data_IF_904370970068
#
_entry.id   IF_904370970068
#
_cell.length_a   1.000
_cell.length_b   1.000
_cell.length_c   1.000
_cell.angle_alpha   90.00
_cell.angle_beta   90.00
_cell.angle_gamma   90.00
#
_symmetry.space_group_name_H-M   'P 1'
#
loop_
_entity.id
_entity.type
_entity.pdbx_description
1 polymer ?
#
# COMPACT_ATOMS: atom_id res chain seq x y z
N UNK A 1 0.96 -8.00 21.21
CA UNK A 1 -0.14 -8.55 20.83
C UNK A 1 -0.45 -9.02 20.30
N UNK A 2 -1.03 -10.48 19.58
CA UNK A 2 -1.16 -10.86 18.45
C UNK A 2 -2.72 -10.86 18.06
N UNK A 3 -2.87 -9.49 17.02
CA UNK A 3 -4.27 -9.52 16.44
C UNK A 3 -4.64 -11.06 16.01
N UNK A 4 -5.40 -11.79 16.69
CA UNK A 4 -5.93 -12.95 15.90
C UNK A 4 -7.22 -12.30 14.65
N UNK A 5 -6.84 -11.43 13.79
CA UNK A 5 -7.58 -11.35 12.84
C UNK A 5 -8.51 -12.44 12.39
N UNK A 6 -9.05 -13.00 12.45
CA UNK A 6 -9.47 -14.02 11.84
C UNK A 6 -11.22 -15.23 12.20
N UNK A 7 -11.65 -13.79 12.39
CA UNK A 7 -13.47 -14.26 12.19
C UNK A 7 -14.39 -13.03 12.09
N UNK A 8 -14.30 -12.25 12.46
CA UNK A 8 -15.39 -11.15 12.24
C UNK A 8 -15.48 -9.96 11.15
N UNK A 9 -16.45 -10.00 10.24
CA UNK A 9 -16.91 -9.27 8.97
C UNK A 9 -16.25 -9.59 7.65
N UNK A 10 -17.17 -8.97 6.89
CA UNK A 10 -16.88 -9.01 5.23
C UNK A 10 -15.34 -8.20 5.31
N UNK A 11 -14.65 -8.00 4.99
CA UNK A 11 -13.65 -7.03 4.81
C UNK A 11 -14.02 -6.35 3.69
N UNK A 12 -14.80 -4.96 3.89
CA UNK A 12 -14.98 -4.10 2.64
C UNK A 12 -13.52 -3.43 2.34
N UNK A 13 -14.29 -2.85 0.88
CA UNK A 13 -12.73 -2.38 0.41
C UNK A 13 -11.84 -1.28 1.08
N UNK A 14 -12.88 -0.61 1.89
CA UNK A 14 -12.24 0.68 3.21
C UNK A 14 -11.19 0.19 4.09
N UNK A 15 -12.08 -1.18 4.63
CA UNK A 15 -11.10 -1.63 5.35
C UNK A 15 -10.14 -2.41 5.33
N UNK A 16 -10.25 -2.99 3.84
CA UNK A 16 -8.85 -3.96 3.31
C UNK A 16 -7.92 -2.84 2.53
N UNK A 17 -8.09 -1.68 1.82
CA UNK A 17 -7.65 -0.85 2.00
C UNK A 17 -6.53 -0.17 2.97
N UNK A 18 -7.31 0.68 4.01
CA UNK A 18 -6.95 0.61 5.15
C UNK A 18 -5.99 -0.34 5.63
N UNK A 19 -6.00 -1.39 5.96
CA UNK A 19 -5.28 -2.84 6.12
C UNK A 19 -3.72 -2.77 5.15
N UNK A 20 -3.99 -2.56 4.04
CA UNK A 20 -2.95 -3.24 3.05
C UNK A 20 -2.19 -1.65 3.58
N UNK A 21 -2.42 -0.55 2.99
CA UNK A 21 -1.44 0.77 4.17
C UNK A 21 -0.69 0.45 4.69
N UNK A 22 -1.67 -0.36 5.98
CA UNK A 22 -0.85 -0.63 7.11
C UNK A 22 0.08 -1.44 6.80
N UNK A 23 -0.03 -2.67 6.21
CA UNK A 23 1.18 -3.63 6.75
C UNK A 23 2.44 -2.96 5.28
N UNK A 24 2.17 -2.05 4.03
CA UNK A 24 2.92 -0.99 3.61
C UNK A 24 4.04 -0.54 4.31
N UNK A 25 3.47 0.37 5.12
CA UNK A 25 4.20 1.47 5.94
C UNK A 25 5.23 0.68 7.00
N UNK A 26 3.85 0.16 7.82
CA UNK A 26 5.09 -1.13 8.72
C UNK A 26 6.31 -1.87 8.27
N UNK A 27 5.90 -2.18 7.19
CA UNK A 27 6.71 -3.31 6.00
C UNK A 27 8.07 -2.04 5.79
N UNK A 28 7.60 -0.83 5.39
CA UNK A 28 8.41 0.46 4.83
C UNK A 28 9.25 1.09 5.77
N UNK A 29 8.95 0.85 6.97
CA UNK A 29 9.95 1.45 8.39
C UNK A 29 11.36 1.41 8.27
N UNK A 30 12.30 2.61 8.29
CA UNK A 30 13.53 2.18 8.54
C UNK A 30 14.08 1.12 9.71
N UNK A 31 15.14 1.06 9.71
CA UNK A 31 15.82 0.37 10.89
C UNK A 31 15.82 1.36 12.27
N UNK A 32 16.04 2.55 11.61
CA UNK A 32 16.16 3.55 12.85
C UNK A 32 14.60 4.02 13.35
N UNK A 33 13.72 3.73 12.65
CA UNK A 33 12.10 4.07 13.33
C UNK A 33 11.90 2.71 14.16
N UNK A 34 12.01 1.56 13.31
CA UNK A 34 12.07 0.18 14.04
C UNK A 34 12.70 0.30 15.84
N UNK A 35 13.84 1.16 16.02
CA UNK A 35 14.35 0.89 16.77
C UNK A 35 13.80 2.53 17.98
N UNK A 36 13.58 3.31 17.66
CA UNK A 36 12.83 4.30 18.36
C UNK A 36 11.71 3.65 19.25
N UNK A 37 10.21 2.90 17.80
CA UNK A 37 9.68 1.96 18.33
C UNK A 37 9.62 1.42 19.83
N UNK A 38 11.04 0.42 19.95
CA UNK A 38 10.87 -0.49 20.68
C UNK A 38 11.08 0.80 22.48
N UNK A 39 11.62 1.88 22.05
CA UNK A 39 11.28 2.50 23.03
C UNK A 39 9.77 2.73 23.52
N UNK A 40 8.80 2.57 22.98
CA UNK A 40 7.67 2.75 23.40
C UNK A 40 6.52 1.67 23.39
N UNK A 41 6.82 0.55 22.65
CA UNK A 41 6.41 -0.36 22.78
C UNK A 41 7.40 -1.67 22.96
N UNK A 42 6.85 -2.81 23.52
CA UNK A 42 7.57 -4.21 24.03
C UNK A 42 7.97 -4.45 23.21
N UNK A 43 7.34 -5.05 21.76
CA UNK A 43 8.24 -5.12 20.76
C UNK A 43 6.91 -4.15 19.21
N UNK A 44 8.46 -3.85 18.12
CA UNK A 44 7.86 -3.38 17.02
C UNK A 44 7.03 -4.29 16.34
N UNK A 45 5.71 -3.28 15.58
CA UNK A 45 5.27 -4.02 14.81
C UNK A 45 5.93 -4.25 13.68
N UNK A 46 5.50 -5.37 13.29
CA UNK A 46 6.12 -6.12 11.72
C UNK A 46 4.92 -6.65 11.37
N UNK A 47 5.43 -6.57 10.00
CA UNK A 47 4.06 -7.07 8.61
C UNK A 47 5.53 -7.21 7.21
N UNK A 48 4.77 -7.65 6.31
CA UNK A 48 5.16 -7.87 5.56
C UNK A 48 4.20 -7.24 3.99
N UNK A 49 5.50 -7.16 2.83
CA UNK A 49 5.12 -6.08 1.50
C UNK A 49 4.04 -7.27 1.15
N UNK A 50 4.05 -8.45 0.82
CA UNK A 50 3.30 -9.51 0.51
C UNK A 50 2.12 -9.54 1.38
N UNK A 51 1.51 -9.14 2.62
CA UNK A 51 0.10 -8.82 3.12
C UNK A 51 -0.42 -7.74 2.80
N UNK A 52 0.42 -6.93 2.91
CA UNK A 52 0.14 -4.86 2.28
C UNK A 52 -0.50 -5.75 0.84
N UNK A 53 0.35 -6.57 -0.31
CA UNK A 53 -0.18 -6.53 -1.64
C UNK A 53 -1.70 -7.62 -1.59
N UNK A 54 -1.74 -8.33 -0.67
CA UNK A 54 -3.00 -9.32 -0.95
C UNK A 54 -4.18 -8.42 -0.67
N UNK A 55 -3.92 -7.41 1.04
CA UNK A 55 -4.92 -6.46 1.20
C UNK A 55 -5.45 -5.62 0.42
N UNK A 56 -4.39 -4.76 -0.71
CA UNK A 56 -4.82 -3.71 -1.68
C UNK A 56 -4.82 -4.35 -2.56
N UNK A 57 -4.87 -5.54 -3.47
CA UNK A 57 -5.38 -6.12 -4.37
C UNK A 57 -6.70 -6.75 -4.08
N UNK A 58 -7.22 -7.60 -2.93
CA UNK A 58 -8.60 -7.69 -2.46
C UNK A 58 -9.43 -6.26 -2.71
N UNK A 59 -8.80 -5.03 -1.99
CA UNK A 59 -9.71 -3.95 -1.99
C UNK A 59 -9.94 -3.69 -3.58
N UNK A 60 -9.07 -3.59 -4.39
CA UNK A 60 -9.03 -3.39 -5.82
C UNK A 60 -10.04 -3.86 -6.16
N UNK A 61 -10.28 -5.24 -5.88
CA UNK A 61 -11.10 -6.63 -6.76
C UNK A 61 -12.33 -6.28 -6.44
N UNK A 62 -12.82 -5.57 -5.22
CA UNK A 62 -13.97 -5.57 -4.71
C UNK A 62 -14.55 -4.36 -4.87
N UNK A 63 -13.67 -3.54 -5.27
CA UNK A 63 -14.23 -1.58 -5.80
C UNK A 63 -13.09 -1.15 -6.28
N UNK A 64 -13.27 -1.09 -7.69
CA UNK A 64 -12.07 -0.87 -8.83
C UNK A 64 -11.90 0.28 -8.62
N UNK A 65 -10.99 0.86 -8.83
CA UNK A 65 -10.79 2.37 -9.32
C UNK A 65 -11.62 3.58 -7.78
N UNK A 66 -11.69 2.93 -6.75
CA UNK A 66 -12.16 3.47 -5.59
C UNK A 66 -11.85 4.85 -5.33
N UNK A 67 -10.23 4.02 -4.62
CA UNK A 67 -8.82 5.19 -4.11
C UNK A 67 -8.42 4.89 -5.31
N UNK A 68 -7.30 6.26 -5.33
CA UNK A 68 -6.65 6.32 -6.24
C UNK A 68 -5.02 6.20 -5.96
N UNK A 69 -4.95 6.47 -4.62
CA UNK A 69 -3.96 5.76 -3.77
C UNK A 69 -4.07 4.10 -3.77
N UNK A 70 -5.01 3.71 -3.58
CA UNK A 70 -4.91 2.10 -3.42
C UNK A 70 -3.78 1.30 -5.01
N UNK A 71 -4.10 2.04 -6.00
CA UNK A 71 -3.04 2.18 -7.40
C UNK A 71 -2.01 2.43 -7.10
N UNK A 72 -2.00 3.40 -6.37
CA UNK A 72 0.08 3.52 -6.47
C UNK A 72 0.71 2.91 -4.63
N UNK A 73 -0.35 2.24 -3.77
CA UNK A 73 0.34 1.35 -2.86
C UNK A 73 0.38 0.18 -3.85
N UNK A 74 -0.49 -0.02 -4.53
CA UNK A 74 0.27 -1.80 -5.52
C UNK A 74 1.17 -1.05 -6.38
N UNK A 75 1.24 -0.02 -6.57
CA UNK A 75 2.57 -0.04 -7.73
C UNK A 75 3.68 -0.07 -6.90
N UNK A 76 4.01 0.47 -5.72
CA UNK A 76 4.56 0.86 -4.72
C UNK A 76 5.11 -0.60 -4.23
N UNK A 77 4.39 -1.13 -4.08
CA UNK A 77 4.50 -2.91 -2.87
C UNK A 77 4.94 -3.81 -4.10
N UNK A 78 4.87 -3.87 -5.22
CA UNK A 78 5.07 -4.05 -6.37
C UNK A 78 6.65 -3.89 -6.37
N UNK A 79 7.37 -2.94 -6.80
CA UNK A 79 8.23 -2.27 -6.27
C UNK A 79 9.59 -3.06 -5.70
N UNK A 80 8.60 -3.09 -4.19
CA UNK A 80 9.58 -3.05 -3.45
C UNK A 80 9.16 -4.35 -3.19
N UNK A 81 8.33 -5.65 -3.86
CA UNK A 81 9.02 -6.79 -4.08
C UNK A 81 9.40 -7.14 -5.39
N UNK A 82 10.17 -6.40 -6.00
CA UNK A 82 10.99 -6.41 -6.76
C UNK A 82 10.17 -7.25 -8.67
N UNK A 83 8.86 -6.81 -8.70
CA UNK A 83 8.10 -7.10 -9.38
C UNK A 83 8.07 -5.42 -10.39
N UNK A 84 8.88 -5.13 -11.28
CA UNK A 84 9.25 -3.87 -12.02
C UNK A 84 8.23 -3.51 -13.10
N UNK A 85 7.96 -5.04 -13.75
CA UNK A 85 6.76 -4.55 -15.03
C UNK A 85 5.16 -4.17 -14.25
N UNK A 86 5.26 -5.16 -13.18
CA UNK A 86 4.14 -4.50 -12.48
C UNK A 86 3.96 -3.22 -11.94
N UNK A 87 4.43 -2.53 -11.21
CA UNK A 87 4.85 -1.80 -10.37
C UNK A 87 4.44 -0.71 -11.57
N UNK A 88 5.37 -0.63 -12.50
CA UNK A 88 5.43 0.12 -13.79
C UNK A 88 3.62 0.49 -14.45
N UNK A 89 2.92 -1.10 -14.45
CA UNK A 89 1.49 -1.21 -14.97
C UNK A 89 0.10 -0.30 -14.36
N UNK A 90 1.00 -0.22 -12.47
CA UNK A 90 -0.09 0.15 -11.68
C UNK A 90 0.08 1.92 -11.26
N UNK A 91 1.93 2.21 -11.67
CA UNK A 91 1.98 3.23 -12.31
C UNK A 91 1.31 4.45 -13.33
N UNK A 92 1.36 3.59 -14.53
CA UNK A 92 0.72 4.26 -15.34
C UNK A 92 -1.08 3.98 -15.42
N UNK A 93 -1.70 3.39 -14.71
CA UNK A 93 -3.47 3.20 -14.65
C UNK A 93 -3.18 4.39 -13.26
N UNK A 94 -2.42 4.52 -12.66
CA UNK A 94 -2.60 5.77 -11.78
C UNK A 94 -2.55 7.03 -12.28
N UNK A 95 -1.57 7.43 -13.30
CA UNK A 95 -1.76 8.51 -14.14
C UNK A 95 -2.75 8.94 -14.55
N UNK A 96 -3.23 7.74 -15.78
CA UNK A 96 -4.48 7.79 -16.62
C UNK A 96 -5.74 8.20 -15.88
N UNK A 97 -5.73 7.85 -14.43
CA UNK A 97 -6.98 8.62 -13.85
C UNK A 97 -7.60 9.55 -14.21
N UNK A 98 -8.52 10.03 -14.91
CA UNK A 98 -9.41 11.33 -14.93
C UNK A 98 -9.64 12.33 -13.74
N UNK A 99 -9.75 11.35 -12.51
CA UNK A 99 -10.43 12.25 -11.54
C UNK A 99 -8.80 13.43 -10.99
N UNK A 100 -9.46 14.41 -10.67
CA UNK A 100 -9.19 15.79 -10.13
C UNK A 100 -8.83 16.44 -8.82
N UNK A 101 -9.93 15.14 -7.97
CA UNK A 101 -9.23 15.25 -6.76
C UNK A 101 -8.09 15.33 -5.49
N UNK A 102 -7.91 15.60 -4.60
CA UNK A 102 -6.95 15.66 -4.08
C UNK A 102 -6.24 13.90 -4.02
N UNK A 103 -7.14 13.50 -3.78
CA UNK A 103 -6.00 12.04 -3.54
C UNK A 103 -5.38 11.19 -4.86
N UNK A 104 -6.51 11.61 -6.45
CA UNK A 104 -5.65 11.61 -7.05
C UNK A 104 -4.71 12.39 -7.57
N UNK A 105 -4.85 13.52 -7.41
CA UNK A 105 -3.33 14.26 -7.69
C UNK A 105 -2.55 14.14 -7.10
N UNK A 106 -2.64 13.74 -5.71
CA UNK A 106 -1.14 13.24 -4.92
C UNK A 106 -0.91 11.81 -5.37
N UNK A 107 -1.82 10.97 -5.80
CA UNK A 107 -1.62 9.75 -6.13
C UNK A 107 -0.69 9.81 -7.50
N UNK A 108 -1.25 10.94 -8.52
CA UNK A 108 -0.33 10.92 -9.53
C UNK A 108 0.63 11.52 -9.68
N UNK A 109 1.11 12.42 -8.59
CA UNK A 109 2.46 13.00 -8.27
C UNK A 109 3.20 11.90 -7.65
N UNK A 110 3.24 10.71 -6.87
CA UNK A 110 3.47 9.61 -5.84
C UNK A 110 4.07 8.61 -7.40
N UNK A 111 2.76 8.79 -8.11
CA UNK A 111 3.02 7.58 -9.10
C UNK A 111 4.18 8.19 -10.22
N UNK A 112 4.57 9.27 -10.73
CA UNK A 112 5.37 10.18 -11.50
C UNK A 112 7.29 9.76 -10.85
N UNK A 113 7.06 10.03 -9.54
CA UNK A 113 8.23 10.18 -8.65
C UNK A 113 8.73 8.57 -8.68
N UNK A 114 7.69 7.30 -8.63
CA UNK A 114 7.91 5.96 -8.85
C UNK A 114 8.79 5.73 -9.98
N UNK A 115 7.83 6.20 -11.24
CA UNK A 115 8.30 5.95 -12.20
C UNK A 115 10.00 6.11 -12.27
N UNK A 116 10.30 7.28 -12.04
CA UNK A 116 11.69 8.12 -12.16
C UNK A 116 12.72 7.24 -11.60
N UNK A 117 12.02 6.46 -10.21
CA UNK A 117 12.81 5.08 -9.44
C UNK A 117 13.17 3.95 -10.71
N UNK A 118 12.27 3.76 -11.31
CA UNK A 118 11.95 2.48 -12.65
C UNK A 118 12.37 2.31 -13.63
N UNK A 119 14.14 3.17 -13.65
CA UNK A 119 14.65 3.36 -14.61
C UNK A 119 15.50 1.75 -14.48
#
# INVERSE_FOLDING_TARGET
MKMKANKLRPQDFSTLHSLGVWHYEVSNLSWANVMLAKAFFAAPPTSTFEEALKCLQEAEDLKPSFFASNTVYLANTYYKLKQKEQAKKYCAAALENPNTDLDSMQSKADAQKLMASLK
#
